data_IF_180448673688
#
_entry.id   IF_180448673688
#
_cell.length_a   1.000
_cell.length_b   1.000
_cell.length_c   1.000
_cell.angle_alpha   90.00
_cell.angle_beta   90.00
_cell.angle_gamma   90.00
#
_symmetry.space_group_name_H-M   'P 1'
#
loop_
_entity.id
_entity.type
_entity.pdbx_description
1 polymer ?
#
# COMPACT_ATOMS: atom_id res chain seq x y z
N UNK A 1 -38.71 -32.12 4.62
CA UNK A 1 -37.66 -31.19 4.29
C UNK A 1 -38.55 -29.71 4.45
N UNK A 2 -38.10 -28.80 4.56
CA UNK A 2 -38.66 -27.54 4.87
C UNK A 2 -39.43 -26.90 3.77
N UNK A 3 -40.69 -26.41 3.77
CA UNK A 3 -41.47 -25.91 2.77
C UNK A 3 -40.69 -24.16 2.23
N UNK A 4 -41.16 -24.28 1.25
CA UNK A 4 -40.20 -22.73 0.21
C UNK A 4 -41.03 -21.61 1.55
N UNK A 5 -42.23 -21.69 2.01
CA UNK A 5 -43.11 -20.37 2.68
C UNK A 5 -42.19 -20.52 3.81
N UNK A 6 -41.49 -21.37 4.73
CA UNK A 6 -40.67 -21.53 6.08
C UNK A 6 -39.64 -20.94 5.68
N UNK A 7 -38.59 -21.23 4.87
CA UNK A 7 -37.59 -20.95 4.19
C UNK A 7 -37.27 -19.17 4.02
N UNK A 8 -38.53 -18.85 3.17
CA UNK A 8 -39.09 -17.16 2.90
C UNK A 8 -38.89 -17.01 4.70
N UNK A 9 -39.92 -17.33 4.94
CA UNK A 9 -40.42 -16.74 6.82
C UNK A 9 -38.73 -16.58 7.69
N UNK A 10 -37.82 -17.38 7.10
CA UNK A 10 -36.41 -17.80 8.41
C UNK A 10 -35.91 -16.88 7.68
N UNK A 11 -35.08 -16.84 6.14
CA UNK A 11 -34.59 -16.14 5.49
C UNK A 11 -33.72 -14.88 6.10
N UNK A 12 -32.80 -14.79 6.67
CA UNK A 12 -32.11 -13.43 6.61
C UNK A 12 -31.63 -13.00 5.41
N UNK A 13 -31.80 -11.69 5.04
CA UNK A 13 -30.93 -11.37 3.51
C UNK A 13 -29.68 -11.37 4.23
N UNK A 14 -28.56 -12.23 3.12
CA UNK A 14 -27.25 -12.55 3.34
C UNK A 14 -26.73 -11.19 2.71
N UNK A 15 -26.23 -10.11 3.61
CA UNK A 15 -25.08 -8.85 2.75
C UNK A 15 -24.37 -9.72 2.20
N UNK A 16 -23.62 -10.01 0.80
CA UNK A 16 -22.09 -10.36 0.94
C UNK A 16 -21.28 -9.24 0.98
N UNK A 17 -20.87 -9.13 2.35
CA UNK A 17 -19.54 -8.01 2.30
C UNK A 17 -17.97 -7.88 1.60
N UNK A 18 -18.14 -7.03 0.62
CA UNK A 18 -17.15 -6.60 -0.14
C UNK A 18 -15.80 -6.28 0.54
N UNK A 19 -15.05 -7.70 0.61
CA UNK A 19 -13.42 -7.12 1.70
C UNK A 19 -13.18 -6.24 1.15
N UNK A 20 -12.52 -4.93 1.52
CA UNK A 20 -11.50 -4.32 0.75
C UNK A 20 -9.68 -5.12 0.54
N UNK A 21 -9.84 -5.33 -0.52
CA UNK A 21 -8.75 -5.52 -1.68
C UNK A 21 -7.09 -4.99 -1.32
N UNK A 22 -6.98 -5.37 -0.29
CA UNK A 22 -5.57 -5.36 0.67
C UNK A 22 -4.17 -5.24 -0.27
N UNK A 23 -4.03 -5.99 -1.34
CA UNK A 23 -3.00 -6.00 -2.30
C UNK A 23 -3.19 -4.73 -3.06
N UNK A 24 -4.72 -4.09 -3.63
CA UNK A 24 -4.66 -2.85 -4.31
C UNK A 24 -4.20 -1.69 -3.21
N UNK A 25 -4.49 -1.32 -1.99
CA UNK A 25 -3.73 -0.54 -0.78
C UNK A 25 -2.32 -0.55 -0.83
N UNK A 26 -1.61 -1.68 -0.54
CA UNK A 26 -0.15 -1.98 -0.38
C UNK A 26 0.36 -1.72 -2.11
N UNK A 27 -0.25 -1.79 -3.03
CA UNK A 27 0.37 -1.71 -4.28
C UNK A 27 0.26 -0.38 -4.69
N UNK A 28 -1.10 0.55 -4.30
CA UNK A 28 -0.99 2.11 -4.98
C UNK A 28 0.05 2.83 -3.36
N UNK A 29 0.22 2.32 -2.87
CA UNK A 29 0.97 3.23 -1.35
C UNK A 29 2.18 3.02 -1.81
N UNK A 30 2.59 1.69 -2.26
CA UNK A 30 4.16 1.82 -3.04
C UNK A 30 4.50 1.99 -4.10
N UNK A 31 3.79 2.16 -4.93
CA UNK A 31 3.75 3.48 -6.17
C UNK A 31 4.23 4.29 -5.89
N UNK A 32 3.02 5.34 -4.98
CA UNK A 32 3.25 6.63 -4.21
C UNK A 32 4.35 6.63 -3.65
N UNK A 33 4.71 5.65 -2.62
CA UNK A 33 6.11 5.77 -2.05
C UNK A 33 7.49 6.03 -3.01
N UNK A 34 7.76 4.73 -4.46
CA UNK A 34 8.65 4.98 -5.22
C UNK A 34 8.43 6.82 -5.95
N UNK A 35 7.58 6.62 -6.38
CA UNK A 35 6.90 8.38 -6.73
C UNK A 35 8.15 9.49 -5.98
N UNK A 36 7.16 9.43 -4.78
CA UNK A 36 8.03 10.53 -3.91
C UNK A 36 9.08 10.18 -3.65
N UNK A 37 9.97 8.96 -4.12
CA UNK A 37 11.47 8.66 -3.58
C UNK A 37 12.39 9.34 -4.47
N UNK A 38 12.10 9.21 -6.01
CA UNK A 38 12.09 9.44 -7.04
C UNK A 38 12.43 11.38 -7.36
N UNK A 39 11.16 11.91 -6.44
CA UNK A 39 10.94 13.38 -6.80
C UNK A 39 11.93 13.70 -5.57
N UNK A 40 12.18 13.03 -4.35
CA UNK A 40 12.45 13.50 -2.68
C UNK A 40 14.47 13.53 -3.43
N UNK A 41 14.66 12.84 -4.36
CA UNK A 41 16.13 12.94 -5.08
C UNK A 41 16.19 13.84 -6.10
N UNK A 42 15.51 14.08 -7.03
CA UNK A 42 15.16 14.96 -8.41
C UNK A 42 15.74 16.54 -7.26
N UNK A 43 14.59 16.63 -6.57
CA UNK A 43 14.94 17.71 -5.75
C UNK A 43 15.72 18.19 -5.00
N UNK A 44 15.74 17.36 -4.05
CA UNK A 44 17.75 17.71 -3.43
C UNK A 44 18.84 17.48 -3.92
N UNK A 45 18.86 17.49 -5.31
CA UNK A 45 20.22 16.87 -6.07
C UNK A 45 20.97 18.78 -5.67
N UNK A 46 21.97 19.05 -4.74
CA UNK A 46 22.46 19.81 -4.76
C UNK A 46 24.17 19.33 -5.77
N UNK A 47 24.10 20.58 -6.68
CA UNK A 47 25.34 20.56 -7.18
C UNK A 47 26.86 20.57 -6.38
N UNK A 48 26.50 20.78 -4.88
CA UNK A 48 27.75 20.55 -4.28
C UNK A 48 28.14 19.91 -3.79
N UNK A 49 27.45 18.93 -3.10
CA UNK A 49 27.27 17.59 -2.54
C UNK A 49 27.67 16.50 -3.22
N UNK A 50 29.28 16.19 -3.18
CA UNK A 50 30.15 14.95 -3.88
C UNK A 50 29.38 14.22 -3.52
N UNK A 51 28.75 13.48 -4.24
CA UNK A 51 27.75 11.90 -4.10
C UNK A 51 29.10 10.73 -3.97
N UNK A 52 29.45 10.45 -2.64
CA UNK A 52 30.37 9.66 -1.53
C UNK A 52 30.36 8.38 -2.24
N UNK A 53 29.26 8.10 -3.44
CA UNK A 53 28.79 6.41 -3.44
C UNK A 53 29.97 6.01 -4.98
N UNK A 54 30.21 7.05 -5.91
CA UNK A 54 31.20 6.62 -6.74
C UNK A 54 32.33 6.13 -6.62
N UNK A 55 32.23 4.95 -8.18
CA UNK A 55 33.14 3.88 -7.78
C UNK A 55 32.72 2.32 -6.72
N UNK A 56 32.02 2.32 -5.98
CA UNK A 56 31.04 1.25 -5.20
C UNK A 56 30.11 0.48 -5.59
N UNK A 57 29.42 0.76 -6.85
CA UNK A 57 28.23 -0.03 -7.56
C UNK A 57 28.90 -1.04 -8.63
N UNK A 58 28.32 -2.43 -8.05
CA UNK A 58 28.70 -3.40 -8.88
C UNK A 58 27.69 -3.80 -10.56
N UNK A 59 26.41 -3.00 -10.42
CA UNK A 59 25.66 -2.76 -11.37
C UNK A 59 25.76 -1.78 -11.88
N UNK A 60 25.69 -0.56 -13.33
CA UNK A 60 25.61 0.41 -13.41
C UNK A 60 24.68 1.35 -13.28
N UNK A 61 23.26 0.41 -12.92
CA UNK A 61 22.40 1.41 -12.51
C UNK A 61 22.88 1.62 -11.15
N UNK A 62 23.73 0.83 -10.20
CA UNK A 62 23.84 1.12 -8.85
C UNK A 62 24.92 2.06 -8.29
N UNK A 63 25.60 2.85 -9.49
CA UNK A 63 26.96 3.55 -9.38
C UNK A 63 26.48 4.79 -9.10
N UNK A 64 27.62 5.62 -8.59
CA UNK A 64 26.97 7.08 -7.76
C UNK A 64 25.32 7.39 -7.15
N UNK A 65 25.08 8.29 -8.11
CA UNK A 65 23.64 8.41 -8.15
C UNK A 65 22.46 7.90 -8.42
N UNK A 66 22.73 7.18 -9.55
CA UNK A 66 21.83 5.89 -9.48
C UNK A 66 22.18 4.89 -8.04
N UNK A 67 22.79 4.63 -7.51
CA UNK A 67 23.13 3.89 -6.35
C UNK A 67 21.28 4.70 -5.44
N UNK A 68 21.96 5.85 -4.70
CA UNK A 68 20.99 6.68 -4.08
C UNK A 68 19.44 6.57 -5.04
N UNK A 69 19.56 7.38 -5.65
CA UNK A 69 18.11 7.11 -6.62
C UNK A 69 17.34 5.85 -6.67
N UNK A 70 18.02 4.81 -6.33
CA UNK A 70 17.36 3.15 -6.53
C UNK A 70 16.85 2.81 -5.29
N UNK A 71 17.82 2.74 -4.20
CA UNK A 71 18.28 2.76 -2.82
C UNK A 71 16.89 3.47 -2.15
N UNK A 72 16.96 4.81 -2.42
CA UNK A 72 15.78 5.73 -2.14
C UNK A 72 14.39 5.29 -2.55
N UNK A 73 13.99 5.13 -3.42
CA UNK A 73 12.45 4.67 -4.57
C UNK A 73 12.34 3.70 -3.73
N UNK A 74 13.35 2.38 -4.12
CA UNK A 74 12.71 1.24 -2.82
C UNK A 74 12.39 1.43 -1.69
N UNK A 75 13.18 1.82 -0.70
CA UNK A 75 12.50 2.34 0.17
C UNK A 75 11.65 2.79 1.03
N UNK A 76 11.56 4.04 -0.21
CA UNK A 76 9.87 4.87 0.30
C UNK A 76 9.19 3.94 -0.30
N UNK A 77 9.07 3.15 -1.77
CA UNK A 77 8.29 1.68 -2.25
C UNK A 77 7.59 0.96 -0.79
N UNK A 78 8.75 0.49 -0.40
CA UNK A 78 8.14 -0.37 1.04
C UNK A 78 7.93 0.30 1.79
N UNK A 79 7.90 1.28 2.55
CA UNK A 79 7.72 1.99 3.41
C UNK A 79 5.93 2.58 2.86
N UNK A 80 5.81 3.29 1.88
CA UNK A 80 4.38 3.38 1.03
C UNK A 80 4.12 2.27 1.02
N UNK A 81 4.05 1.03 0.77
CA UNK A 81 3.58 -0.26 1.11
C UNK A 81 3.30 -0.60 2.15
N UNK A 82 3.55 -0.30 3.17
CA UNK A 82 3.38 -1.02 4.58
C UNK A 82 2.38 0.42 5.00
N UNK A 83 2.16 1.70 4.52
CA UNK A 83 1.45 2.88 5.10
C UNK A 83 0.11 2.42 4.13
N UNK A 84 -0.03 1.72 3.22
CA UNK A 84 -1.03 1.55 2.19
C UNK A 84 -1.84 0.48 3.05
N UNK A 85 -1.06 -0.83 3.66
CA UNK A 85 -1.49 -1.70 4.14
C UNK A 85 -1.89 -1.00 5.09
N UNK A 86 -1.85 -0.41 6.25
CA UNK A 86 -2.12 0.24 7.31
C UNK A 86 -3.66 0.81 7.04
N UNK A 87 -3.45 1.48 5.97
CA UNK A 87 -5.03 2.19 5.46
C UNK A 87 -5.89 1.23 5.13
N UNK A 88 -5.43 0.26 4.92
CA UNK A 88 -6.29 -0.76 4.50
C UNK A 88 -7.00 -1.69 5.41
N UNK A 89 -6.12 -1.87 6.59
CA UNK A 89 -6.77 -2.56 8.08
C UNK A 89 -7.74 -1.53 8.77
N UNK A 90 -7.42 0.02 8.47
CA UNK A 90 -8.53 0.77 8.86
C UNK A 90 -9.59 1.07 8.22
N UNK A 91 -9.68 0.57 6.79
CA UNK A 91 -10.85 0.64 6.26
C UNK A 91 -11.67 -0.42 6.37
N UNK A 92 -11.16 -1.80 6.43
CA UNK A 92 -11.30 -2.58 7.05
C UNK A 92 -12.27 -3.01 7.87
N UNK A 93 -11.55 -2.01 9.30
CA UNK A 93 -11.99 -1.72 10.40
C UNK A 93 -13.79 -1.03 10.64
N UNK A 94 -13.13 0.17 10.03
CA UNK A 94 -14.76 1.11 9.84
C UNK A 94 -15.44 0.50 8.70
N UNK A 95 -15.60 -0.97 8.09
CA UNK A 95 -16.63 -1.57 7.32
C UNK A 95 -17.19 -2.30 8.15
N UNK A 96 -16.80 -2.52 9.59
CA UNK A 96 -17.58 -3.68 10.58
C UNK A 96 -19.14 -2.99 10.39
N UNK A 97 -20.21 -4.35 9.78
CA UNK A 97 -21.07 -3.78 10.35
C UNK A 97 -22.18 -2.98 11.36
N UNK A 98 -22.56 -1.74 10.96
CA UNK A 98 -23.33 -1.19 11.75
C UNK A 98 -24.52 -1.79 12.99
N UNK A 99 -25.16 -2.98 12.89
CA UNK A 99 -25.95 -3.70 13.40
C UNK A 99 -25.12 -4.79 13.88
N UNK A 100 -23.82 -4.70 14.18
CA UNK A 100 -23.12 -5.25 15.41
C UNK A 100 -22.92 -4.63 16.85
N UNK A 101 -23.33 -2.95 16.72
CA UNK A 101 -23.67 -2.73 17.92
C UNK A 101 -25.45 -2.78 18.91
N UNK A 102 -25.73 -3.44 18.18
CA UNK A 102 -27.34 -3.79 19.44
C UNK A 102 -27.24 -5.18 19.61
N UNK A 103 -26.78 -5.73 20.86
CA UNK A 103 -26.52 -7.27 21.29
C UNK A 103 -26.00 -6.25 22.43
#
# INVERSE_FOLDING_TARGET
>A
MPSEAELLATARPATVRRAPKYSVFIGAGAVVGIVVGLVLVAVLKDPQVEWIADGTGFVWFLEGEGAVRTVTAVALGVLGGFVGGALAVLADRRSRDPYARRR
#
